data_IF_269500554167
#
_entry.id   IF_269500554167
#
_cell.length_a   1.000
_cell.length_b   1.000
_cell.length_c   1.000
_cell.angle_alpha   90.00
_cell.angle_beta   90.00
_cell.angle_gamma   90.00
#
_symmetry.space_group_name_H-M   'P 1'
#
loop_
_entity.id
_entity.type
_entity.pdbx_description
1 polymer ?
#
# COMPACT_ATOMS: atom_id res chain seq x y z
N UNK A 1 -3.14 -31.09 7.40
CA UNK A 1 -2.70 -30.47 8.52
C UNK A 1 -1.03 -30.08 7.63
N UNK A 2 -0.71 -29.83 6.76
CA UNK A 2 0.65 -29.45 6.27
C UNK A 2 0.03 -28.01 5.36
N UNK A 3 -1.39 -27.81 4.80
CA UNK A 3 -2.08 -26.73 4.06
C UNK A 3 -2.55 -26.10 5.61
N UNK A 4 -2.76 -26.29 6.49
CA UNK A 4 -3.08 -25.32 7.82
C UNK A 4 -1.93 -24.13 8.19
N UNK A 5 -0.81 -25.08 8.04
CA UNK A 5 0.49 -23.94 8.46
C UNK A 5 0.46 -22.77 7.86
N UNK A 6 0.56 -22.36 6.69
CA UNK A 6 0.54 -21.31 5.93
C UNK A 6 -0.49 -20.35 6.73
N UNK A 7 -2.37 -20.80 7.24
CA UNK A 7 -3.12 -19.97 7.39
C UNK A 7 -2.48 -19.52 8.87
N UNK A 8 -2.22 -20.29 9.46
CA UNK A 8 -2.01 -20.38 11.13
C UNK A 8 -0.92 -19.49 10.93
N UNK A 9 0.57 -19.02 9.94
CA UNK A 9 1.28 -18.23 10.07
C UNK A 9 0.76 -16.64 9.62
N UNK A 10 -0.47 -17.07 8.42
CA UNK A 10 -1.07 -15.66 8.01
C UNK A 10 -1.79 -14.87 9.14
N UNK A 11 -2.55 -15.38 9.89
CA UNK A 11 -3.15 -14.77 11.05
C UNK A 11 -2.21 -14.34 11.76
N UNK A 12 -1.34 -14.98 12.81
CA UNK A 12 -0.30 -14.67 13.54
C UNK A 12 0.65 -13.62 13.39
N UNK A 13 0.79 -13.26 12.30
CA UNK A 13 1.78 -12.55 11.73
C UNK A 13 1.06 -11.31 11.60
N UNK A 14 -0.40 -11.66 10.89
CA UNK A 14 -1.56 -10.63 10.56
C UNK A 14 -1.90 -9.48 12.14
N UNK A 15 -2.23 -10.50 12.76
CA UNK A 15 -2.20 -10.12 14.73
C UNK A 15 -1.36 -9.14 15.01
N UNK A 16 -0.38 -9.87 15.14
CA UNK A 16 0.92 -9.37 15.66
C UNK A 16 0.76 -7.59 14.81
N UNK A 17 1.28 -7.78 13.62
CA UNK A 17 1.49 -6.02 12.76
C UNK A 17 0.11 -5.59 13.11
N UNK A 18 -0.93 -5.95 13.24
CA UNK A 18 -2.41 -5.25 13.44
C UNK A 18 -2.01 -4.78 14.56
N UNK A 19 -1.77 -5.59 16.14
CA UNK A 19 -2.08 -4.73 17.26
C UNK A 19 -0.60 -4.12 17.47
N UNK A 20 0.53 -4.09 16.61
CA UNK A 20 1.59 -3.58 16.41
C UNK A 20 1.40 -1.82 16.16
N UNK A 21 0.53 -1.95 15.41
CA UNK A 21 0.01 -0.49 14.96
C UNK A 21 -1.63 -0.83 15.29
N UNK A 22 -2.88 -0.27 16.16
CA UNK A 22 -4.09 -0.20 15.87
C UNK A 22 -4.38 1.22 14.99
N UNK A 23 -3.83 2.12 15.45
CA UNK A 23 -4.10 3.92 15.08
C UNK A 23 -2.98 4.23 13.95
N UNK A 24 -2.81 3.18 12.94
CA UNK A 24 -1.85 4.02 11.60
C UNK A 24 -1.92 5.13 11.68
N UNK A 25 -1.33 6.47 11.84
CA UNK A 25 -1.35 7.96 11.41
C UNK A 25 -1.97 8.02 10.22
N UNK A 26 -1.58 7.10 9.28
CA UNK A 26 -1.88 7.19 7.80
C UNK A 26 -1.44 9.00 6.92
N UNK A 27 -0.70 9.69 7.63
CA UNK A 27 -0.18 11.06 6.77
C UNK A 27 0.04 10.65 5.34
N UNK A 28 1.13 9.55 5.47
CA UNK A 28 2.10 9.38 3.64
C UNK A 28 0.84 8.67 3.38
N UNK A 29 0.33 8.56 2.10
CA UNK A 29 -0.44 7.92 1.02
C UNK A 29 -0.06 8.02 -0.43
N UNK A 30 1.33 8.28 -0.49
CA UNK A 30 1.34 8.56 -1.93
C UNK A 30 0.85 7.72 -2.95
N UNK A 31 1.01 6.31 -2.72
CA UNK A 31 0.38 5.55 -3.87
C UNK A 31 -0.94 5.53 -3.98
N UNK A 32 -1.49 5.71 -2.84
CA UNK A 32 -3.16 6.03 -2.78
C UNK A 32 -3.07 7.29 -3.90
N UNK A 33 -3.03 8.12 -3.77
CA UNK A 33 -2.88 9.87 -4.49
C UNK A 33 -2.26 9.43 -5.60
N UNK A 34 -1.26 8.81 -6.11
CA UNK A 34 -0.56 8.30 -7.31
C UNK A 34 -1.80 7.52 -7.75
N UNK A 35 -2.59 6.14 -7.54
CA UNK A 35 -3.09 5.85 -8.16
C UNK A 35 -4.36 6.37 -8.52
N UNK A 36 -5.12 6.89 -7.73
CA UNK A 36 -6.30 8.17 -7.94
C UNK A 36 -6.09 9.04 -8.89
N UNK A 37 -4.75 9.49 -9.34
CA UNK A 37 -4.28 10.06 -10.39
C UNK A 37 -4.23 9.34 -11.89
N UNK A 38 -3.73 7.84 -11.38
CA UNK A 38 -4.15 7.08 -13.05
C UNK A 38 -5.19 6.67 -12.96
N UNK A 39 -6.41 6.92 -12.30
CA UNK A 39 -7.26 6.36 -12.53
C UNK A 39 -8.37 7.49 -13.36
N UNK A 40 -7.48 8.82 -13.02
CA UNK A 40 -8.01 9.80 -13.76
C UNK A 40 -7.12 10.13 -15.41
N UNK A 41 -6.66 9.37 -15.61
CA UNK A 41 -5.77 8.98 -16.94
C UNK A 41 -4.74 10.22 -16.90
N UNK A 42 -4.16 10.39 -15.53
CA UNK A 42 -3.28 11.67 -14.90
C UNK A 42 -1.72 11.14 -14.60
N UNK A 43 -0.53 11.45 -15.18
CA UNK A 43 0.40 11.35 -14.19
C UNK A 43 1.21 12.35 -13.47
N UNK A 44 0.28 13.27 -13.42
CA UNK A 44 0.76 14.89 -12.25
C UNK A 44 -0.38 14.53 -10.51
N UNK A 45 0.07 14.58 -9.51
CA UNK A 45 -0.75 13.97 -8.69
C UNK A 45 -1.10 15.10 -8.26
N UNK A 46 -2.39 16.16 -8.43
CA UNK A 46 -2.35 17.50 -7.86
C UNK A 46 -2.73 17.42 -6.33
N UNK A 47 -3.36 16.35 -6.16
CA UNK A 47 -4.47 16.31 -4.26
C UNK A 47 -2.79 15.89 -3.59
N UNK A 48 -1.71 16.11 -3.73
CA UNK A 48 -1.03 15.90 -2.86
C UNK A 48 -0.91 16.70 -1.71
N UNK A 49 -1.10 16.31 -0.03
CA UNK A 49 -0.51 17.30 0.70
C UNK A 49 0.53 18.05 0.98
N UNK A 50 0.12 19.82 1.41
CA UNK A 50 1.70 20.10 1.33
C UNK A 50 2.45 20.20 2.29
N UNK A 51 2.43 19.19 2.67
CA UNK A 51 3.27 18.37 3.60
C UNK A 51 4.45 17.63 3.55
N UNK A 52 4.00 16.94 1.98
CA UNK A 52 4.48 16.30 1.39
C UNK A 52 5.74 16.72 1.27
N UNK A 53 7.55 15.72 1.46
CA UNK A 53 8.65 16.37 1.42
C UNK A 53 8.97 15.54 0.33
N UNK A 54 8.59 14.49 -0.50
CA UNK A 54 9.17 13.86 -1.26
C UNK A 54 8.11 14.07 -2.80
N UNK A 55 7.92 14.99 -3.10
CA UNK A 55 7.27 15.75 -4.41
C UNK A 55 8.04 16.44 -5.08
N UNK A 56 8.14 16.19 -6.54
CA UNK A 56 8.66 16.81 -8.07
C UNK A 56 7.62 17.67 -8.23
N UNK A 57 7.98 18.97 -8.32
CA UNK A 57 7.59 20.17 -8.98
C UNK A 57 8.14 20.59 -10.17
N UNK A 58 6.99 20.64 -11.51
CA UNK A 58 7.41 20.82 -12.69
C UNK A 58 6.27 21.20 -13.68
N UNK A 59 6.67 22.23 -13.63
CA UNK A 59 5.30 23.21 -15.02
C UNK A 59 4.38 23.87 -13.94
N UNK A 60 4.57 23.65 -12.76
CA UNK A 60 3.16 24.26 -11.95
C UNK A 60 2.21 23.07 -11.31
N UNK A 61 2.95 21.73 -11.60
CA UNK A 61 2.51 20.21 -11.15
C UNK A 61 2.96 19.34 -10.42
N UNK A 62 2.33 18.98 -9.73
CA UNK A 62 3.26 17.79 -8.67
C UNK A 62 3.52 16.45 -8.98
N UNK A 63 4.34 16.00 -8.41
CA UNK A 63 4.66 14.60 -9.44
C UNK A 63 5.38 13.55 -8.25
N UNK A 64 5.44 12.38 -8.37
CA UNK A 64 5.70 11.46 -7.14
C UNK A 64 6.91 10.94 -8.13
N UNK A 65 8.16 10.86 -7.39
CA UNK A 65 9.38 9.86 -7.99
C UNK A 65 9.64 8.42 -8.01
N UNK A 66 8.32 7.99 -7.67
CA UNK A 66 8.29 6.27 -6.84
C UNK A 66 7.93 5.73 -8.72
N UNK A 67 8.07 4.32 -8.36
CA UNK A 67 8.08 3.40 -9.25
C UNK A 67 6.35 3.07 -9.43
N UNK A 68 5.82 3.16 -10.71
CA UNK A 68 4.43 2.81 -10.57
C UNK A 68 3.38 1.99 -10.12
N UNK A 69 3.89 0.58 -10.08
CA UNK A 69 3.69 -0.43 -9.71
C UNK A 69 2.71 -0.82 -8.89
N UNK A 70 3.72 -0.28 -7.51
CA UNK A 70 2.42 -0.35 -5.96
C UNK A 70 0.94 0.51 -6.59
N UNK A 71 1.23 2.03 -7.31
CA UNK A 71 0.21 2.82 -7.34
C UNK A 71 -1.25 1.65 -8.73
N UNK A 72 -0.56 1.25 -9.51
CA UNK A 72 -1.55 0.40 -10.23
C UNK A 72 -2.53 -1.34 -9.37
N UNK A 73 -0.97 -1.25 -8.52
CA UNK A 73 -1.72 -2.45 -7.60
C UNK A 73 -2.97 -2.15 -6.81
N UNK A 74 -3.09 -0.65 -6.00
CA UNK A 74 -3.88 0.13 -5.77
C UNK A 74 -4.95 0.30 -6.52
N UNK A 75 -4.53 0.80 -7.73
CA UNK A 75 -5.82 1.17 -8.40
C UNK A 75 -7.80 0.93 -8.03
N UNK A 76 -7.61 -0.49 -8.49
CA UNK A 76 -9.10 -1.30 -8.12
C UNK A 76 -9.43 -0.91 -6.61
N UNK A 77 -8.90 -0.96 -5.61
CA UNK A 77 -9.18 -0.36 -4.25
C UNK A 77 -9.16 0.59 -4.27
N UNK A 78 -8.59 1.74 -4.74
CA UNK A 78 -8.92 3.22 -4.80
C UNK A 78 -9.94 3.72 -5.72
N UNK A 79 -10.51 2.78 -6.45
CA UNK A 79 -11.24 3.44 -7.68
C UNK A 79 -12.91 2.81 -6.49
N UNK A 80 -12.80 2.16 -5.33
CA UNK A 80 -13.91 1.45 -4.79
C UNK A 80 -14.00 2.53 -3.21
N UNK A 81 -12.67 2.57 -3.32
CA UNK A 81 -12.63 3.02 -1.75
C UNK A 81 -12.23 4.99 -1.95
N UNK A 82 -11.58 5.63 -2.83
CA UNK A 82 -11.33 6.62 -2.61
C UNK A 82 -9.86 6.89 -2.47
N UNK A 83 -9.32 8.01 -1.76
CA UNK A 83 -8.13 8.55 -1.22
C UNK A 83 -8.02 8.07 0.51
N UNK A 84 -9.36 7.89 1.27
CA UNK A 84 -9.24 7.36 2.35
C UNK A 84 -9.20 5.91 2.46
N UNK A 85 -8.69 4.89 1.46
CA UNK A 85 -7.84 3.79 1.93
C UNK A 85 -6.80 3.83 2.04
N UNK A 86 -6.79 2.76 3.13
CA UNK A 86 -5.96 2.88 4.51
C UNK A 86 -4.60 2.20 4.01
N UNK A 87 -3.83 2.98 2.95
CA UNK A 87 -2.26 2.20 2.29
C UNK A 87 -1.48 1.32 3.49
N UNK A 88 -1.68 1.79 4.70
CA UNK A 88 -0.53 1.04 5.89
C UNK A 88 -1.47 -0.22 5.79
N UNK A 89 -3.06 -0.47 6.54
CA UNK A 89 -3.61 -1.31 6.54
C UNK A 89 -3.09 -3.18 5.23
N UNK A 90 -3.15 -2.16 3.98
CA UNK A 90 -2.68 -3.04 2.76
C UNK A 90 -1.30 -3.49 2.89
N UNK A 91 -0.73 -2.45 3.51
CA UNK A 91 0.90 -3.53 3.30
C UNK A 91 1.25 -3.68 3.93
N UNK A 92 0.42 -4.46 5.35
CA UNK A 92 0.35 -5.45 6.33
C UNK A 92 -0.30 -6.62 5.82
N UNK A 93 -1.26 -6.22 5.26
CA UNK A 93 -1.61 -7.94 4.69
C UNK A 93 -0.38 -7.85 3.22
N UNK A 94 0.19 -7.38 2.73
CA UNK A 94 0.76 -7.84 1.46
C UNK A 94 2.21 -8.46 2.41
N UNK A 95 2.68 -7.78 3.13
CA UNK A 95 4.14 -8.41 4.08
C UNK A 95 3.49 -9.30 5.05
N UNK A 96 2.64 -9.66 5.65
CA UNK A 96 1.91 -11.07 5.80
C UNK A 96 1.43 -12.17 4.97
N UNK A 97 1.68 -11.88 3.44
CA UNK A 97 1.72 -12.79 2.60
C UNK A 97 2.93 -12.88 2.29
N UNK A 98 3.43 -12.07 2.77
CA UNK A 98 5.48 -12.08 1.74
C UNK A 98 5.89 -13.23 3.29
N UNK A 99 5.41 -13.22 4.20
CA UNK A 99 6.13 -14.65 5.27
C UNK A 99 5.18 -15.35 5.08
N UNK A 100 4.10 -15.57 4.55
CA UNK A 100 3.95 -16.54 4.02
C UNK A 100 4.52 -17.60 2.82
N UNK A 101 4.39 -16.51 1.84
CA UNK A 101 5.13 -17.20 0.32
C UNK A 101 6.71 -17.61 0.85
N UNK A 102 7.51 -17.05 1.84
CA UNK A 102 9.07 -16.95 2.49
C UNK A 102 8.80 -18.72 2.95
N UNK A 103 8.01 -18.92 4.20
CA UNK A 103 7.56 -20.04 4.23
C UNK A 103 7.28 -20.91 3.22
N UNK A 104 6.57 -20.41 2.55
CA UNK A 104 6.22 -22.05 1.16
C UNK A 104 7.41 -22.32 0.46
N UNK A 105 8.24 -20.93 -0.01
CA UNK A 105 9.68 -20.98 -0.74
C UNK A 105 11.00 -22.01 -0.06
N UNK A 106 11.20 -21.63 1.56
CA UNK A 106 11.99 -22.10 1.98
C UNK A 106 11.28 -24.03 2.70
N UNK A 107 10.08 -23.67 3.04
CA UNK A 107 9.46 -25.20 3.35
C UNK A 107 9.63 -26.14 2.53
N UNK A 108 11.04 -26.45 2.13
CA UNK A 108 11.16 -28.28 1.61
C UNK A 108 10.27 -29.16 2.41
#
# INVERSE_FOLDING_TARGET
MKSLIPFLIFIVVFLVYFFSNLHPLGWYKHYVFLADSFLKGRLDVPQLPEYYQDVVFFNGKKFLPFAPAPAIFLMPLVAIFGTDLNQVRISMIIGTMNVVLMWLILGK
#
